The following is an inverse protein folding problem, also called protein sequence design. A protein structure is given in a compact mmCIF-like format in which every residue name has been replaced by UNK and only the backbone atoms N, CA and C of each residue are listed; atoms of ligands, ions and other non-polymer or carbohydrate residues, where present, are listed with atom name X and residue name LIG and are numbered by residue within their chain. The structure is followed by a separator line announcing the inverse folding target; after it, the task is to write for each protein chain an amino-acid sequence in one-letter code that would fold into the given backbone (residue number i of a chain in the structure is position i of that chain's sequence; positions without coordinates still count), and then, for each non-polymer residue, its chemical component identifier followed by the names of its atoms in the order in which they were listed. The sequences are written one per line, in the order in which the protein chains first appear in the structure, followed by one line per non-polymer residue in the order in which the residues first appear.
data_IF_816715582162
#
_entry.id   IF_816715582162
#
_cell.length_a   1.000
_cell.length_b   1.000
_cell.length_c   1.000
_cell.angle_alpha   90.00
_cell.angle_beta   90.00
_cell.angle_gamma   90.00
#
_symmetry.space_group_name_H-M   'P 1'
#
loop_
_entity.id
_entity.type
_entity.pdbx_description
1 polymer ?
#
# COMPACT_ATOMS: atom_id res chain seq x y z
N UNK A 1 32.57 -35.55 -9.68
CA UNK A 1 31.47 -35.96 -10.60
C UNK A 1 32.14 -35.77 -12.15
N UNK A 2 32.60 -36.73 -12.77
CA UNK A 2 32.65 -36.26 -14.47
C UNK A 2 31.77 -37.20 -14.66
N UNK A 3 30.69 -36.48 -15.77
CA UNK A 3 29.85 -37.06 -16.99
C UNK A 3 30.32 -37.31 -18.27
N UNK A 4 30.69 -38.66 -18.33
CA UNK A 4 31.36 -38.88 -19.58
C UNK A 4 32.89 -38.72 -20.10
N UNK A 5 33.70 -38.71 -19.11
CA UNK A 5 34.87 -38.14 -19.29
C UNK A 5 35.28 -36.69 -19.86
N UNK A 6 34.21 -36.53 -19.76
CA UNK A 6 34.33 -34.57 -20.18
C UNK A 6 34.82 -33.71 -19.11
N UNK A 7 35.87 -32.62 -19.56
CA UNK A 7 35.62 -31.56 -18.50
C UNK A 7 34.11 -30.90 -18.08
N UNK A 8 34.04 -30.41 -16.93
CA UNK A 8 32.31 -30.13 -16.89
C UNK A 8 32.72 -28.54 -16.80
N UNK A 9 33.81 -28.37 -16.47
CA UNK A 9 34.25 -26.32 -17.43
C UNK A 9 34.07 -26.08 -18.67
N UNK A 10 34.83 -27.19 -19.49
CA UNK A 10 33.94 -26.79 -20.76
C UNK A 10 32.72 -26.49 -21.51
N UNK A 11 31.88 -27.33 -20.53
CA UNK A 11 30.24 -26.10 -21.20
C UNK A 11 30.27 -25.35 -20.55
N UNK A 12 30.59 -24.43 -19.93
CA UNK A 12 30.45 -23.47 -19.07
C UNK A 12 30.93 -22.11 -19.92
N UNK A 13 29.71 -21.45 -20.45
CA UNK A 13 30.20 -20.08 -21.25
C UNK A 13 31.34 -19.56 -20.02
N UNK A 14 32.02 -18.47 -21.40
CA UNK A 14 33.03 -17.60 -21.17
C UNK A 14 32.65 -16.48 -19.57
N UNK A 15 31.00 -15.88 -19.99
CA UNK A 15 30.74 -15.55 -18.99
C UNK A 15 30.17 -15.79 -17.76
N UNK A 16 30.35 -16.79 -17.04
CA UNK A 16 30.48 -17.79 -16.03
C UNK A 16 32.07 -17.89 -15.70
N UNK A 17 32.75 -17.88 -16.41
CA UNK A 17 34.75 -18.40 -15.73
C UNK A 17 34.41 -17.68 -14.99
N UNK A 18 35.54 -17.72 -13.51
CA UNK A 18 36.32 -16.98 -12.76
C UNK A 18 37.34 -15.88 -12.94
N UNK A 19 38.04 -16.02 -14.64
CA UNK A 19 38.49 -15.11 -15.23
C UNK A 19 37.41 -13.54 -15.41
N UNK A 20 36.57 -14.42 -16.31
CA UNK A 20 35.53 -12.92 -16.44
C UNK A 20 34.88 -12.36 -15.13
N UNK A 21 34.71 -12.73 -14.13
CA UNK A 21 34.04 -12.53 -12.59
C UNK A 21 35.50 -11.50 -12.01
N UNK A 22 36.33 -11.87 -12.49
CA UNK A 22 37.85 -11.47 -11.96
C UNK A 22 38.01 -9.83 -12.52
N UNK A 23 37.54 -10.19 -14.10
CA UNK A 23 37.72 -9.10 -15.07
C UNK A 23 36.72 -7.68 -14.50
N UNK A 24 35.62 -8.00 -14.40
CA UNK A 24 34.63 -7.48 -14.38
C UNK A 24 34.44 -6.45 -13.10
N UNK A 25 35.28 -7.04 -11.92
CA UNK A 25 35.10 -6.69 -10.96
C UNK A 25 37.09 -6.34 -10.11
N UNK A 26 37.82 -6.13 -11.66
CA UNK A 26 39.44 -5.78 -11.46
C UNK A 26 39.24 -3.80 -11.02
N UNK A 27 37.89 -3.60 -11.29
CA UNK A 27 38.07 -2.32 -10.63
C UNK A 27 37.44 -1.84 -10.03
N UNK A 28 38.12 -0.82 -8.64
CA UNK A 28 37.35 -0.39 -7.69
C UNK A 28 36.20 0.44 -8.15
N UNK A 29 35.38 0.40 -7.59
CA UNK A 29 33.96 1.22 -7.48
C UNK A 29 34.31 2.01 -6.38
N UNK A 30 34.45 3.49 -6.77
CA UNK A 30 34.67 4.71 -5.87
C UNK A 30 33.58 4.64 -4.76
N UNK A 31 33.25 4.27 -3.86
CA UNK A 31 31.81 4.72 -2.84
C UNK A 31 31.66 6.46 -3.04
N UNK A 32 30.38 6.66 -3.15
CA UNK A 32 29.74 7.65 -3.51
C UNK A 32 29.00 8.46 -2.00
N UNK A 33 29.67 9.07 -0.99
CA UNK A 33 28.79 9.55 0.21
C UNK A 33 27.75 10.13 -0.13
N UNK A 34 27.65 10.92 -1.12
CA UNK A 34 26.04 11.93 -0.45
C UNK A 34 25.76 11.61 -2.30
N UNK A 35 24.53 12.14 -2.65
CA UNK A 35 23.51 12.70 -4.01
C UNK A 35 24.32 14.10 -4.31
N UNK A 36 24.49 14.73 -3.45
CA UNK A 36 24.92 16.18 -3.80
C UNK A 36 26.26 16.17 -4.78
N UNK A 37 27.17 15.17 -4.63
CA UNK A 37 28.35 14.84 -5.22
C UNK A 37 28.04 14.17 -6.30
N UNK A 38 26.92 13.94 -6.88
CA UNK A 38 26.67 13.12 -8.51
C UNK A 38 27.20 14.16 -9.52
N UNK A 39 27.88 13.73 -10.32
CA UNK A 39 28.46 14.36 -11.48
C UNK A 39 26.70 14.94 -12.21
N UNK A 40 26.52 15.93 -12.39
CA UNK A 40 25.79 16.17 -13.39
C UNK A 40 25.55 15.26 -14.60
N UNK A 41 24.69 14.73 -15.18
CA UNK A 41 24.90 14.11 -16.66
C UNK A 41 24.48 14.79 -17.78
N UNK A 42 25.62 14.50 -18.66
CA UNK A 42 25.52 15.45 -20.01
C UNK A 42 24.04 14.78 -21.02
N UNK A 43 23.79 13.47 -20.44
CA UNK A 43 22.63 12.83 -21.12
C UNK A 43 21.47 13.50 -20.97
N UNK A 44 20.42 13.68 -22.04
CA UNK A 44 19.29 13.97 -21.69
C UNK A 44 17.93 13.23 -20.24
N UNK A 45 17.03 14.07 -20.10
CA UNK A 45 16.55 13.64 -18.35
C UNK A 45 15.77 12.62 -18.96
N UNK A 46 16.17 11.66 -18.47
CA UNK A 46 15.44 10.57 -18.45
C UNK A 46 13.71 10.91 -18.42
N UNK A 47 12.62 10.84 -19.19
CA UNK A 47 11.07 11.32 -18.96
C UNK A 47 10.59 9.79 -17.84
N UNK A 48 9.77 10.22 -17.12
CA UNK A 48 9.47 9.05 -16.20
C UNK A 48 8.32 8.19 -17.33
N UNK A 49 8.39 6.69 -17.63
CA UNK A 49 7.37 6.37 -18.17
C UNK A 49 5.82 6.55 -17.85
N UNK A 50 4.88 6.29 -18.87
CA UNK A 50 3.38 6.32 -18.47
C UNK A 50 3.21 5.91 -17.78
N UNK A 51 2.34 6.49 -16.89
CA UNK A 51 1.86 5.76 -15.57
C UNK A 51 0.47 5.01 -15.83
N UNK A 52 0.94 3.87 -16.21
CA UNK A 52 -1.17 3.30 -16.56
C UNK A 52 -1.44 2.50 -15.29
N UNK A 53 -2.68 2.85 -15.38
CA UNK A 53 -3.43 1.75 -14.24
C UNK A 53 -3.36 0.56 -14.74
N UNK A 54 -2.89 -0.65 -13.75
CA UNK A 54 -2.36 -1.63 -13.74
C UNK A 54 -4.17 -2.24 -14.04
N UNK A 55 -4.07 -3.56 -14.43
CA UNK A 55 -5.59 -4.40 -13.67
C UNK A 55 -5.46 -4.61 -12.56
N UNK A 56 -6.41 -3.92 -11.79
CA UNK A 56 -6.79 -4.63 -10.38
C UNK A 56 -6.70 -5.87 -10.10
N UNK A 57 -6.73 -6.52 -9.11
CA UNK A 57 -6.79 -7.95 -8.35
C UNK A 57 -8.06 -8.66 -8.62
N UNK A 58 -8.35 -9.46 -9.74
CA UNK A 58 -9.69 -10.02 -9.60
C UNK A 58 -10.45 -10.43 -8.21
N UNK A 59 -11.87 -10.12 -8.78
CA UNK A 59 -12.80 -9.61 -7.34
C UNK A 59 -13.18 -11.73 -6.97
N UNK A 60 -13.11 -11.48 -5.70
CA UNK A 60 -13.05 -12.81 -4.87
C UNK A 60 -14.59 -13.71 -4.68
N UNK A 61 -15.35 -12.98 -5.23
CA UNK A 61 -16.63 -13.33 -5.64
C UNK A 61 -16.97 -12.88 -7.00
N UNK A 62 -17.41 -14.04 -7.57
CA UNK A 62 -18.40 -13.32 -9.12
C UNK A 62 -19.51 -12.40 -8.69
N UNK A 63 -19.69 -11.72 -10.05
CA UNK A 63 -21.02 -11.02 -9.80
C UNK A 63 -22.27 -12.32 -10.28
N UNK A 64 -23.09 -11.86 -9.01
CA UNK A 64 -24.17 -12.73 -9.94
C UNK A 64 -25.49 -11.87 -10.67
N UNK A 65 -26.07 -12.94 -11.77
CA UNK A 65 -26.84 -11.89 -12.65
C UNK A 65 -28.03 -11.72 -11.77
N UNK A 66 -29.08 -11.06 -11.93
CA UNK A 66 -30.41 -10.34 -11.74
C UNK A 66 -31.43 -12.27 -11.28
N UNK A 67 -31.10 -13.02 -11.81
CA UNK A 67 -32.03 -14.05 -11.66
C UNK A 67 -31.61 -15.18 -11.07
N UNK A 68 -30.53 -15.36 -10.54
CA UNK A 68 -29.59 -16.10 -10.22
C UNK A 68 -30.15 -15.91 -8.75
N UNK A 69 -30.88 -16.85 -8.08
CA UNK A 69 -31.40 -17.45 -6.90
C UNK A 69 -30.29 -17.14 -5.55
N UNK A 70 -30.60 -16.40 -5.01
CA UNK A 70 -29.82 -15.54 -3.75
C UNK A 70 -29.82 -16.93 -2.75
N UNK A 71 -29.26 -17.81 -2.25
CA UNK A 71 -29.04 -18.50 -1.10
C UNK A 71 -29.58 -17.49 -0.34
N UNK A 72 -30.62 -17.36 0.28
CA UNK A 72 -30.96 -16.65 1.76
C UNK A 72 -30.23 -17.08 3.10
N UNK A 73 -29.36 -16.28 3.42
CA UNK A 73 -29.21 -16.79 4.80
C UNK A 73 -29.83 -16.81 5.75
N UNK A 74 -30.23 -18.35 5.88
CA UNK A 74 -31.59 -18.51 7.08
C UNK A 74 -30.64 -18.13 8.58
N UNK A 75 -31.26 -18.32 9.11
CA UNK A 75 -30.36 -17.59 10.27
C UNK A 75 -30.00 -16.27 10.95
N UNK A 76 -30.28 -15.16 9.94
CA UNK A 76 -30.19 -13.89 10.42
C UNK A 76 -31.01 -13.18 10.20
N UNK A 77 -31.43 -12.41 10.83
CA UNK A 77 -32.30 -11.23 10.77
C UNK A 77 -31.80 -10.51 9.79
N UNK A 78 -32.90 -9.93 9.23
CA UNK A 78 -32.33 -8.70 8.34
C UNK A 78 -32.63 -7.43 8.84
N UNK A 79 -31.84 -6.70 8.62
CA UNK A 79 -31.88 -5.17 9.02
C UNK A 79 -32.67 -4.49 8.63
N UNK A 80 -33.93 -4.54 7.45
CA UNK A 80 -34.62 -4.16 7.12
C UNK A 80 -35.90 -3.97 8.61
N UNK A 81 -36.19 -2.66 8.72
CA UNK A 81 -37.04 -2.88 9.71
C UNK A 81 -36.60 -2.34 11.06
N UNK A 82 -35.74 -2.23 11.05
CA UNK A 82 -35.12 -2.25 12.96
C UNK A 82 -34.94 -0.85 12.90
N UNK A 83 -35.35 -0.10 14.55
CA UNK A 83 -35.18 0.96 14.87
C UNK A 83 -33.39 0.78 15.67
N UNK A 84 -32.97 1.95 14.98
CA UNK A 84 -31.91 2.29 15.80
C UNK A 84 -31.93 3.05 17.02
N UNK A 85 -31.40 2.24 17.87
CA UNK A 85 -31.32 3.06 19.32
C UNK A 85 -29.59 3.58 19.82
N UNK A 86 -29.56 4.98 20.07
CA UNK A 86 -28.83 5.86 20.01
C UNK A 86 -28.06 4.97 21.74
N UNK A 87 -26.42 4.45 22.00
CA UNK A 87 -25.90 4.09 22.64
C UNK A 87 -25.70 5.08 23.68
N UNK A 88 -25.30 6.31 22.98
CA UNK A 88 -24.80 7.58 24.02
C UNK A 88 -26.47 7.81 24.61
N UNK A 89 -27.54 8.10 24.06
CA UNK A 89 -28.65 9.64 24.74
C UNK A 89 -30.10 8.13 25.01
N UNK A 90 -29.75 7.17 24.16
CA UNK A 90 -30.39 6.01 24.42
C UNK A 90 -32.00 6.70 23.75
N UNK A 91 -31.94 7.50 23.20
CA UNK A 91 -32.83 7.86 21.69
C UNK A 91 -32.99 6.58 20.80
N UNK A 92 -34.23 6.30 19.96
CA UNK A 92 -34.35 5.96 18.33
C UNK A 92 -34.02 7.25 17.96
N UNK A 93 -33.52 6.87 16.21
CA UNK A 93 -34.07 7.51 15.31
C UNK A 93 -32.36 7.55 14.74
N UNK A 94 -31.04 7.76 15.70
CA UNK A 94 -29.99 8.12 14.76
C UNK A 94 -28.73 6.85 15.74
N UNK A 95 -27.70 7.01 15.21
CA UNK A 95 -26.58 6.37 16.06
C UNK A 95 -25.79 6.90 16.83
N UNK A 96 -24.64 6.70 17.93
CA UNK A 96 -23.61 7.14 18.46
C UNK A 96 -22.86 8.17 18.05
N UNK A 97 -22.70 8.25 16.48
CA UNK A 97 -21.89 8.73 15.86
C UNK A 97 -23.01 10.24 14.87
N UNK A 98 -24.13 10.20 14.91
CA UNK A 98 -24.80 11.06 14.84
C UNK A 98 -25.58 11.55 15.80
N UNK A 99 -24.90 11.53 17.26
CA UNK A 99 -25.82 12.19 18.22
C UNK A 99 -25.68 13.60 18.71
N UNK A 100 -26.25 14.43 18.91
CA UNK A 100 -26.37 15.93 18.92
C UNK A 100 -25.83 15.91 20.15
N UNK A 101 -25.88 15.41 21.37
CA UNK A 101 -24.81 15.10 22.43
C UNK A 101 -23.61 14.82 21.73
N UNK A 102 -23.00 13.88 21.46
CA UNK A 102 -21.86 13.56 20.97
C UNK A 102 -21.41 14.51 19.98
N UNK A 103 -21.91 15.34 19.32
CA UNK A 103 -21.13 16.33 18.47
C UNK A 103 -20.77 17.43 19.11
N UNK A 104 -22.02 17.84 19.99
CA UNK A 104 -21.44 18.76 21.04
C UNK A 104 -20.48 18.83 21.74
N UNK A 105 -20.11 17.43 22.25
CA UNK A 105 -18.80 17.69 23.42
C UNK A 105 -17.57 17.07 22.23
N UNK A 106 -17.56 16.90 20.99
CA UNK A 106 -16.64 16.85 20.35
C UNK A 106 -16.38 18.52 19.88
N UNK A 107 -16.93 19.30 19.24
CA UNK A 107 -16.95 20.61 18.97
C UNK A 107 -16.57 21.41 19.70
N UNK A 108 -16.94 20.96 21.76
CA UNK A 108 -16.27 21.67 22.77
C UNK A 108 -14.83 21.74 23.06
N UNK A 109 -14.12 20.04 22.81
CA UNK A 109 -13.07 19.84 23.15
C UNK A 109 -12.32 20.16 21.89
N UNK A 110 -12.83 20.56 20.51
CA UNK A 110 -12.03 20.84 19.34
C UNK A 110 -11.57 22.74 19.51
N UNK A 111 -12.44 23.55 20.06
CA UNK A 111 -12.31 24.68 20.18
C UNK A 111 -11.33 25.20 21.79
N UNK A 112 -11.13 23.97 23.01
CA UNK A 112 -10.78 24.36 23.64
C UNK A 112 -8.88 24.11 23.05
N UNK A 113 -8.66 23.32 22.63
CA UNK A 113 -7.81 23.08 21.80
C UNK A 113 -6.85 23.57 20.60
N UNK A 114 -7.68 24.75 20.47
CA UNK A 114 -7.27 26.24 19.44
C UNK A 114 -6.86 27.41 20.41
N UNK A 115 -7.11 27.27 21.25
CA UNK A 115 -8.00 28.68 22.19
C UNK A 115 -6.60 28.35 23.37
N UNK A 116 -5.79 26.82 23.62
CA UNK A 116 -4.47 26.79 24.17
C UNK A 116 -2.93 26.93 23.39
N UNK A 117 -3.16 26.62 22.24
CA UNK A 117 -2.37 26.96 21.17
C UNK A 117 -1.98 28.65 21.04
N UNK A 118 -3.23 28.86 20.79
CA UNK A 118 -3.15 30.55 20.79
C UNK A 118 -2.31 31.12 21.84
N UNK A 119 -2.34 31.09 23.30
CA UNK A 119 -1.69 31.41 24.45
C UNK A 119 -0.20 31.11 24.79
N UNK A 120 0.37 30.08 24.04
CA UNK A 120 1.61 29.78 23.99
C UNK A 120 2.85 30.30 23.17
N UNK A 121 1.72 30.87 22.10
CA UNK A 121 2.90 31.68 21.22
C UNK A 121 3.16 32.86 21.30
N UNK A 122 2.88 33.77 22.44
CA UNK A 122 3.61 34.86 22.57
C UNK A 122 4.64 35.40 23.21
#
# INVERSE_FOLDING_TARGET
MHYKDLDVESFVDHWYKKETYLKAYSKFIQPMTNMKMWPKSTKPSIEPPEITSMPGRPRKKRSKYSDEPCKKKFGKATRKGRKMKCSLCKNFGHNKKGCPIGISFALTSSTLLMKFIFINTS
#
